data_IF_650981564583
#
_entry.id   IF_650981564583
#
_cell.length_a   1.000
_cell.length_b   1.000
_cell.length_c   1.000
_cell.angle_alpha   90.00
_cell.angle_beta   90.00
_cell.angle_gamma   90.00
#
_symmetry.space_group_name_H-M   'P 1'
#
loop_
_entity.id
_entity.type
_entity.pdbx_description
1 polymer ?
#
# COMPACT_ATOMS: atom_id res chain seq x y z
N UNK A 1 -1.34 14.30 -12.84
CA UNK A 1 0.47 13.98 -12.53
C UNK A 1 0.88 13.03 -13.09
N UNK A 2 1.97 13.46 -13.63
CA UNK A 2 3.26 11.96 -13.88
C UNK A 2 3.20 11.24 -12.81
N UNK A 3 2.68 10.29 -12.82
CA UNK A 3 2.82 9.06 -12.23
C UNK A 3 4.15 8.30 -12.27
N UNK A 4 4.92 8.16 -11.21
CA UNK A 4 6.29 7.49 -11.35
C UNK A 4 6.35 5.74 -11.38
N UNK A 5 7.09 5.30 -12.01
CA UNK A 5 7.13 4.13 -12.19
C UNK A 5 6.90 3.32 -10.80
N UNK A 6 7.53 4.00 -9.54
CA UNK A 6 7.43 3.38 -7.91
C UNK A 6 6.03 3.83 -7.63
N UNK A 7 5.45 4.81 -8.03
CA UNK A 7 3.80 5.15 -7.37
C UNK A 7 2.89 3.70 -8.29
N UNK A 8 3.29 3.57 -9.54
CA UNK A 8 2.34 2.65 -10.01
C UNK A 8 2.54 1.65 -9.63
N UNK A 9 3.68 0.86 -9.16
CA UNK A 9 4.45 -0.02 -8.37
C UNK A 9 3.13 -0.43 -7.04
N UNK A 10 3.38 0.69 -5.98
CA UNK A 10 2.30 1.06 -5.23
C UNK A 10 0.86 0.42 -5.07
N UNK A 11 0.21 1.27 -6.22
CA UNK A 11 -0.95 0.97 -6.39
C UNK A 11 -1.01 -0.22 -7.14
N UNK A 12 -0.60 -1.21 -7.95
CA UNK A 12 -0.99 -2.08 -8.16
C UNK A 12 -1.12 -3.00 -6.99
N UNK A 13 -0.08 -2.98 -6.13
CA UNK A 13 -0.05 -3.46 -4.80
C UNK A 13 -1.16 -3.33 -4.00
N UNK A 14 -1.70 -2.34 -4.06
CA UNK A 14 -2.65 -2.03 -2.81
C UNK A 14 -4.03 -2.43 -3.75
N UNK A 15 -3.96 -2.26 -5.06
CA UNK A 15 -5.44 -2.59 -5.83
C UNK A 15 -5.94 -4.26 -5.63
N UNK A 16 -4.65 -5.03 -5.33
CA UNK A 16 -4.66 -6.47 -5.80
C UNK A 16 -4.94 -7.41 -4.05
N UNK A 17 -4.13 -6.69 -3.18
CA UNK A 17 -4.31 -7.18 -1.51
C UNK A 17 -4.07 -6.06 -1.13
N UNK A 18 -4.90 -4.83 -0.83
CA UNK A 18 -5.42 -4.48 0.17
C UNK A 18 -6.69 -4.36 0.57
N UNK A 19 -7.73 -4.21 -0.67
CA UNK A 19 -8.95 -4.10 -0.76
C UNK A 19 -9.92 -4.05 0.79
N UNK A 20 -10.06 -2.84 1.44
CA UNK A 20 -10.04 -3.06 2.40
C UNK A 20 -11.80 -3.28 2.99
N UNK A 21 -12.42 -2.26 1.77
CA UNK A 21 -13.96 -2.27 1.32
C UNK A 21 -14.12 -3.54 -0.05
N UNK A 22 -14.53 -4.37 0.04
CA UNK A 22 -15.20 -5.58 -0.65
C UNK A 22 -15.75 -4.79 -1.64
N UNK A 23 -15.38 -4.32 -3.11
CA UNK A 23 -15.65 -3.58 -3.79
C UNK A 23 -15.72 -4.75 -5.25
N UNK A 24 -15.26 -5.90 -5.23
CA UNK A 24 -15.38 -7.26 -6.24
C UNK A 24 -14.55 -6.55 -7.55
N UNK A 25 -13.60 -5.76 -7.91
CA UNK A 25 -12.71 -5.42 -8.88
C UNK A 25 -13.54 -4.08 -9.67
N UNK A 26 -14.16 -3.45 -9.15
CA UNK A 26 -15.17 -2.02 -9.39
C UNK A 26 -14.85 -1.06 -8.74
N UNK A 27 -13.16 -1.21 -8.40
CA UNK A 27 -12.73 0.22 -8.25
C UNK A 27 -11.75 1.42 -9.00
N UNK A 28 -12.00 2.21 -9.16
CA UNK A 28 -11.46 3.36 -9.99
C UNK A 28 -9.77 3.10 -9.71
N UNK A 29 -8.61 2.88 -10.96
CA UNK A 29 -7.62 2.66 -10.88
C UNK A 29 -6.73 3.63 -9.72
N UNK A 30 -7.22 4.70 -9.55
CA UNK A 30 -6.89 5.96 -9.01
C UNK A 30 -7.66 5.92 -7.20
N UNK A 31 -8.24 4.82 -6.67
CA UNK A 31 -8.66 4.70 -5.77
C UNK A 31 -7.82 4.91 -4.09
N UNK A 32 -7.04 4.42 -4.18
CA UNK A 32 -5.92 4.40 -3.10
C UNK A 32 -4.54 5.21 -3.59
N UNK A 33 -4.82 6.14 -4.60
CA UNK A 33 -3.45 7.41 -5.27
C UNK A 33 -3.34 8.14 -3.17
N UNK A 34 -4.19 8.84 -3.13
CA UNK A 34 -3.77 9.51 -1.85
C UNK A 34 -3.09 9.21 -0.82
N UNK A 35 -3.22 7.82 -0.45
CA UNK A 35 -2.23 7.08 0.41
C UNK A 35 -1.12 6.75 -0.43
N UNK A 36 -0.66 6.79 -1.26
CA UNK A 36 0.95 6.14 -2.22
C UNK A 36 1.61 7.44 -1.69
N UNK A 37 1.99 8.48 -1.56
CA UNK A 37 2.90 9.54 -1.29
C UNK A 37 3.24 9.36 0.31
N UNK A 38 2.95 8.41 0.67
CA UNK A 38 3.15 8.59 2.46
C UNK A 38 3.69 7.05 2.67
N UNK A 39 3.09 5.96 1.97
CA UNK A 39 3.83 4.65 1.13
C UNK A 39 4.94 4.57 0.79
N UNK A 40 5.31 5.64 0.00
CA UNK A 40 6.96 5.68 -0.88
C UNK A 40 8.06 6.43 0.20
N UNK A 41 7.52 7.71 1.15
CA UNK A 41 8.49 7.90 2.29
C UNK A 41 8.72 7.03 2.98
N UNK A 42 7.48 5.76 3.26
CA UNK A 42 8.12 4.67 4.44
C UNK A 42 9.12 3.73 3.61
N UNK A 43 8.99 3.30 2.47
CA UNK A 43 9.36 2.52 1.53
C UNK A 43 10.78 2.60 0.82
N UNK A 44 11.26 4.46 0.88
CA UNK A 44 12.92 4.69 0.49
C UNK A 44 13.30 5.00 2.25
N UNK A 45 12.73 5.32 3.22
CA UNK A 45 13.62 5.07 4.46
C UNK A 45 13.58 3.76 4.77
N UNK A 46 13.20 2.61 4.27
CA UNK A 46 13.56 1.44 4.89
C UNK A 46 12.21 0.77 6.15
N UNK A 47 11.32 1.65 6.39
CA UNK A 47 10.78 1.52 6.96
C UNK A 47 10.33 0.18 7.36
N UNK A 48 9.97 -0.31 8.75
CA UNK A 48 9.86 -2.11 9.16
C UNK A 48 8.35 -2.18 8.93
N UNK A 49 7.67 -3.89 8.53
CA UNK A 49 6.94 -4.30 8.13
C UNK A 49 5.78 -3.90 8.65
N UNK A 50 5.95 -3.67 10.38
CA UNK A 50 4.76 -2.94 11.01
C UNK A 50 4.54 -1.48 11.30
N UNK A 51 5.75 -0.72 10.88
CA UNK A 51 5.27 0.37 10.59
C UNK A 51 4.69 0.77 9.05
N UNK A 52 4.91 -0.07 7.95
CA UNK A 52 3.74 0.26 7.31
C UNK A 52 2.58 -0.60 7.26
N UNK A 53 2.21 -1.39 7.88
CA UNK A 53 1.21 -2.21 8.52
C UNK A 53 0.41 -1.12 9.45
N UNK A 54 1.15 -0.15 10.57
CA UNK A 54 0.74 0.07 11.05
C UNK A 54 0.32 1.70 10.33
N UNK A 55 0.48 2.23 9.50
CA UNK A 55 0.42 3.03 8.51
C UNK A 55 -1.09 2.88 7.39
N UNK A 56 -1.47 1.43 7.07
CA UNK A 56 -2.50 0.87 6.32
C UNK A 56 -3.59 0.62 7.80
N UNK A 57 -3.29 0.31 8.65
CA UNK A 57 -4.55 -0.03 9.77
C UNK A 57 -4.93 1.48 10.36
N UNK A 58 -4.30 2.36 10.07
CA UNK A 58 -4.84 3.85 10.31
C UNK A 58 -5.42 4.26 9.28
N UNK A 59 -5.24 4.21 7.68
CA UNK A 59 -6.02 4.66 6.87
C UNK A 59 -7.46 3.47 7.10
N UNK A 60 -7.25 2.49 7.19
CA UNK A 60 -8.63 1.50 7.55
C UNK A 60 -9.50 2.49 8.42
N UNK A 61 -8.57 2.38 9.88
CA UNK A 61 -9.81 3.07 11.00
C UNK A 61 -10.30 4.29 10.85
N UNK A 62 -9.04 5.37 10.45
CA UNK A 62 -9.38 6.46 10.52
C UNK A 62 -9.87 7.20 9.39
N UNK A 63 -9.53 7.08 8.09
CA UNK A 63 -9.80 7.59 6.94
C UNK A 63 -11.07 7.10 6.30
N UNK A 64 -11.63 5.27 6.02
CA UNK A 64 -11.99 4.93 5.72
C UNK A 64 -12.97 4.53 6.70
N UNK A 65 -13.00 4.48 7.68
CA UNK A 65 -13.51 4.32 8.79
C UNK A 65 -14.47 2.81 8.95
N UNK A 66 -13.79 1.95 8.77
CA UNK A 66 -13.88 0.45 8.55
C UNK A 66 -13.10 -0.87 9.66
N UNK A 67 -13.39 -1.42 10.48
CA UNK A 67 -12.42 -2.10 10.62
C UNK A 67 -11.52 -2.64 10.17
N UNK A 68 -9.74 -2.66 11.37
CA UNK A 68 -8.66 -2.88 10.76
C UNK A 68 -8.36 -4.51 10.73
N UNK A 69 -8.00 -5.25 9.77
CA UNK A 69 -7.88 -6.62 9.78
C UNK A 69 -6.41 -6.58 9.98
N UNK A 70 -5.81 -7.15 10.95
CA UNK A 70 -4.07 -7.04 11.19
C UNK A 70 -3.36 -7.98 10.38
N UNK A 71 -4.00 -8.95 9.84
CA UNK A 71 -3.71 -10.23 8.82
C UNK A 71 -3.53 -9.75 7.80
N UNK A 72 -4.54 -8.55 6.89
CA UNK A 72 -4.34 -8.20 6.07
C UNK A 72 -3.19 -7.03 5.82
N UNK A 73 -3.29 -5.96 7.12
CA UNK A 73 -2.62 -4.78 6.21
C UNK A 73 -1.41 -5.44 6.88
N UNK A 74 -0.99 -6.23 7.53
CA UNK A 74 0.37 -7.38 7.61
C UNK A 74 0.86 -8.02 6.10
N UNK A 75 -0.24 -8.31 5.52
CA UNK A 75 0.05 -9.17 4.27
C UNK A 75 0.62 -8.05 3.34
N UNK A 76 -0.34 -7.19 2.81
CA UNK A 76 0.01 -6.29 2.16
C UNK A 76 1.44 -5.34 2.18
N UNK A 77 1.40 -4.81 3.70
CA UNK A 77 3.09 -4.64 3.74
C UNK A 77 4.17 -5.58 3.82
N UNK A 78 4.13 -7.00 3.54
CA UNK A 78 5.20 -7.46 3.30
C UNK A 78 5.32 -8.09 1.62
N UNK A 79 3.93 -7.54 1.16
CA UNK A 79 3.83 -7.55 -0.67
C UNK A 79 4.77 -6.18 -0.96
N UNK A 80 4.43 -4.87 -0.15
CA UNK A 80 5.04 -4.05 -0.17
C UNK A 80 6.45 -4.01 -0.60
N UNK A 81 6.87 -4.39 0.19
CA UNK A 81 7.97 -4.26 0.81
C UNK A 81 8.70 -4.97 -0.16
N UNK A 82 8.32 -6.34 -0.53
CA UNK A 82 8.94 -7.51 -1.32
C UNK A 82 8.94 -7.03 -2.86
N UNK A 83 8.30 -6.35 -3.40
CA UNK A 83 8.12 -5.17 -4.75
C UNK A 83 8.64 -4.32 -4.83
N UNK A 84 8.82 -3.81 -3.82
CA UNK A 84 9.86 -2.35 -3.98
C UNK A 84 11.53 -3.04 -3.80
N UNK A 85 11.63 -3.51 -3.06
CA UNK A 85 13.11 -4.59 -3.02
C UNK A 85 13.25 -4.85 -4.87
N UNK A 86 12.61 -5.93 -4.90
CA UNK A 86 12.35 -6.44 -5.91
C UNK A 86 12.66 -5.51 -7.34
N UNK A 87 12.11 -4.39 -7.81
CA UNK A 87 12.18 -3.10 -8.21
C UNK A 87 13.74 -2.30 -8.20
N UNK A 88 14.12 -2.47 -6.79
CA UNK A 88 14.84 -1.39 -6.56
C UNK A 88 16.39 -2.71 -6.37
N UNK A 89 16.50 -3.44 -6.49
CA UNK A 89 18.10 -4.51 -6.79
C UNK A 89 18.96 -4.06 -7.78
N UNK A 90 19.90 -3.61 -7.27
CA UNK A 90 20.76 -3.16 -8.51
C UNK A 90 21.53 -4.85 -8.48
N UNK A 91 21.82 -4.33 -10.21
CA UNK A 91 22.33 -5.95 -10.49
C UNK A 91 23.60 -6.40 -10.25
#
# INVERSE_FOLDING_TARGET
MAHTPDFMLIRAVLLRDWEPIICNELLPDDEYDDYIPQLMELLEAGASQERIANYLSRVESVTMGVPTIVERTGRVASNLIVAWKAKHKKP
#
